data_IF_616573823796
#
_entry.id   IF_616573823796
#
_cell.length_a   1.000
_cell.length_b   1.000
_cell.length_c   1.000
_cell.angle_alpha   90.00
_cell.angle_beta   90.00
_cell.angle_gamma   90.00
#
_symmetry.space_group_name_H-M   'P 1'
#
loop_
_entity.id
_entity.type
_entity.pdbx_description
1 polymer ?
#
# COMPACT_ATOMS: atom_id res chain seq x y z
N UNK A 1 -9.37 21.02 -9.42
CA UNK A 1 -9.95 22.05 -9.62
C UNK A 1 -9.63 22.77 -8.09
N UNK A 2 -8.61 23.12 -7.57
CA UNK A 2 -8.15 23.87 -6.62
C UNK A 2 -8.26 25.69 -7.13
N UNK A 3 -9.42 25.88 -5.82
CA UNK A 3 -9.37 27.79 -6.62
C UNK A 3 -7.60 28.35 -6.08
N UNK A 4 -7.37 29.28 -6.99
CA UNK A 4 -6.51 29.76 -6.56
C UNK A 4 -6.39 30.65 -5.79
N UNK A 5 -6.21 30.46 -4.40
CA UNK A 5 -6.40 31.49 -3.89
C UNK A 5 -5.95 30.19 -1.89
N UNK A 6 -6.33 28.87 -2.11
CA UNK A 6 -5.97 28.09 -1.02
C UNK A 6 -4.21 27.79 -0.76
N UNK A 7 -4.02 28.05 0.66
CA UNK A 7 -3.02 27.94 1.67
C UNK A 7 -2.42 26.23 1.38
N UNK A 8 -1.85 25.89 0.38
CA UNK A 8 -0.68 24.55 0.01
C UNK A 8 -0.91 23.76 0.93
N UNK A 9 -1.09 24.33 2.35
CA UNK A 9 -1.39 23.30 3.34
C UNK A 9 -2.19 22.77 3.76
N UNK A 10 -3.21 23.72 3.33
CA UNK A 10 -4.65 23.58 3.24
C UNK A 10 -5.05 22.56 2.82
N UNK A 11 -4.87 22.47 1.48
CA UNK A 11 -5.01 21.75 -0.59
C UNK A 11 -4.44 20.67 0.90
N UNK A 12 -3.37 20.22 1.37
CA UNK A 12 -2.79 18.81 1.49
C UNK A 12 -3.64 17.89 2.61
N UNK A 13 -4.98 18.61 3.81
CA UNK A 13 -5.35 18.12 4.30
C UNK A 13 -6.30 16.69 3.89
N UNK A 14 -6.89 17.00 3.55
CA UNK A 14 -7.60 15.54 2.62
C UNK A 14 -6.47 14.37 2.49
N UNK A 15 -5.60 14.82 1.87
CA UNK A 15 -4.29 13.50 2.06
C UNK A 15 -3.57 12.79 2.93
N UNK A 16 -3.20 13.91 4.13
CA UNK A 16 -3.02 13.63 5.47
C UNK A 16 -4.20 12.52 6.10
N UNK A 17 -5.31 13.08 6.01
CA UNK A 17 -6.15 12.60 6.67
C UNK A 17 -6.33 11.37 5.86
N UNK A 18 -6.89 11.00 4.62
CA UNK A 18 -6.43 9.40 3.78
C UNK A 18 -5.47 8.78 3.91
N UNK A 19 -4.42 9.20 4.21
CA UNK A 19 -3.13 8.27 4.62
C UNK A 19 -3.23 7.85 6.02
N UNK A 20 -3.60 9.14 7.44
CA UNK A 20 -3.76 8.17 8.63
C UNK A 20 -5.02 7.16 8.54
N UNK A 21 -5.86 7.16 7.53
CA UNK A 21 -6.92 5.89 7.61
C UNK A 21 -6.21 4.95 7.07
N UNK A 22 -5.77 4.80 6.05
CA UNK A 22 -4.89 3.51 5.13
C UNK A 22 -4.20 3.26 6.45
N UNK A 23 -3.05 4.00 6.75
CA UNK A 23 -2.59 3.64 8.24
C UNK A 23 -2.75 2.83 9.35
N UNK A 24 -4.26 3.27 9.66
CA UNK A 24 -4.60 2.69 10.73
C UNK A 24 -5.49 1.08 9.74
N UNK A 25 -6.29 0.89 8.47
CA UNK A 25 -6.95 0.20 8.34
C UNK A 25 -6.38 -0.86 7.48
N UNK A 26 -5.00 -0.82 7.27
CA UNK A 26 -3.89 -1.69 6.97
C UNK A 26 -2.97 -2.81 7.77
N UNK A 27 -3.52 -3.46 8.80
CA UNK A 27 -2.05 -3.91 9.76
C UNK A 27 -1.02 -4.89 9.14
N UNK A 28 -1.64 -4.72 7.89
CA UNK A 28 -0.28 -6.05 7.19
C UNK A 28 -0.42 -7.34 7.04
N UNK A 29 0.38 -8.31 6.23
CA UNK A 29 0.20 -9.40 6.02
C UNK A 29 0.88 -10.55 6.52
N UNK A 30 0.84 -11.43 7.14
CA UNK A 30 1.44 -12.58 6.91
C UNK A 30 2.62 -12.59 8.20
N UNK A 31 1.31 -11.48 9.56
CA UNK A 31 2.64 -11.30 10.35
C UNK A 31 3.70 -9.91 10.23
N UNK A 32 3.88 -9.73 9.25
CA UNK A 32 4.19 -8.46 8.56
C UNK A 32 3.95 -7.08 8.71
N UNK A 33 4.33 -6.46 9.78
CA UNK A 33 3.66 -4.77 9.04
C UNK A 33 4.17 -3.94 8.17
N UNK A 34 3.23 -3.60 7.07
CA UNK A 34 3.99 -3.04 5.91
C UNK A 34 3.15 -1.78 5.96
N UNK A 35 4.27 -0.80 6.30
CA UNK A 35 3.66 0.72 5.81
C UNK A 35 3.87 1.09 4.64
N UNK A 36 2.25 0.88 3.47
CA UNK A 36 2.60 1.42 2.50
C UNK A 36 2.96 2.62 2.51
N UNK A 37 2.50 3.73 3.16
CA UNK A 37 2.86 5.32 3.12
C UNK A 37 4.56 5.42 3.23
N UNK A 38 5.57 4.57 4.27
CA UNK A 38 6.14 4.93 4.51
C UNK A 38 7.25 3.57 3.82
N UNK A 39 7.75 4.08 2.55
CA UNK A 39 9.21 3.24 2.14
C UNK A 39 10.04 2.93 2.86
N UNK A 40 11.11 3.90 3.64
CA UNK A 40 12.14 3.81 3.97
C UNK A 40 11.97 2.99 5.23
N UNK A 41 10.64 2.38 6.03
CA UNK A 41 10.76 1.08 7.35
C UNK A 41 10.79 0.40 6.20
N UNK A 42 10.10 -0.28 5.27
CA UNK A 42 9.81 -1.44 3.86
C UNK A 42 11.21 -1.72 3.83
N UNK A 43 11.73 -0.13 3.13
CA UNK A 43 13.30 -0.61 2.87
C UNK A 43 14.22 -1.19 3.83
N UNK A 44 14.04 -0.87 5.10
CA UNK A 44 14.52 -0.95 5.93
C UNK A 44 14.62 -2.39 6.30
N UNK A 45 13.18 -3.41 6.30
CA UNK A 45 12.86 -4.41 6.78
C UNK A 45 13.46 -5.32 5.25
N UNK A 46 13.57 -4.47 3.85
CA UNK A 46 14.11 -5.71 2.92
C UNK A 46 15.79 -5.76 3.26
N UNK A 47 16.20 -4.95 3.34
CA UNK A 47 17.95 -4.66 3.24
C UNK A 47 17.92 -5.03 5.10
N UNK A 48 17.44 -5.82 6.02
CA UNK A 48 17.67 -6.28 7.41
C UNK A 48 17.55 -7.88 6.95
N UNK A 49 16.23 -8.15 6.40
CA UNK A 49 16.14 -9.31 5.52
C UNK A 49 16.82 -10.01 4.95
N UNK A 50 17.74 -8.94 4.09
CA UNK A 50 18.62 -10.20 2.85
C UNK A 50 19.66 -9.97 3.78
N UNK A 51 20.21 -9.56 4.49
CA UNK A 51 21.74 -9.29 5.41
C UNK A 51 21.48 -10.64 6.02
N UNK A 52 20.61 -10.30 6.92
CA UNK A 52 20.22 -12.28 7.97
C UNK A 52 20.08 -13.37 7.30
N UNK A 53 19.79 -13.25 6.26
CA UNK A 53 19.48 -14.34 4.99
C UNK A 53 21.22 -14.91 4.42
N UNK A 54 21.69 -13.68 4.09
CA UNK A 54 22.90 -13.97 3.71
C UNK A 54 23.85 -14.65 4.95
N UNK A 55 23.97 -14.00 5.99
CA UNK A 55 24.67 -14.40 7.08
C UNK A 55 24.42 -15.24 8.01
N UNK A 56 23.14 -15.41 7.85
CA UNK A 56 22.94 -16.83 9.12
C UNK A 56 21.81 -17.57 7.92
N UNK A 57 21.58 -17.49 6.74
CA UNK A 57 21.14 -18.51 6.10
C UNK A 57 19.27 -18.83 6.71
N UNK A 58 19.08 -17.79 7.32
CA UNK A 58 17.59 -17.90 7.75
C UNK A 58 16.67 -18.17 7.05
N UNK A 59 15.50 -19.44 6.70
CA UNK A 59 13.97 -19.22 5.93
C UNK A 59 13.51 -18.11 6.12
N UNK A 60 13.06 -17.92 8.04
CA UNK A 60 12.31 -16.52 8.04
C UNK A 60 12.77 -15.29 7.76
N UNK A 61 14.02 -14.82 7.61
CA UNK A 61 14.85 -13.72 6.81
C UNK A 61 14.23 -13.40 5.04
N UNK A 62 14.75 -14.81 4.66
CA UNK A 62 14.46 -14.82 3.22
C UNK A 62 13.00 -14.37 3.38
N UNK A 63 11.76 -15.12 3.93
CA UNK A 63 10.36 -14.90 3.91
C UNK A 63 9.86 -12.83 4.12
N UNK A 64 11.13 -12.84 4.91
CA UNK A 64 10.82 -11.12 5.25
C UNK A 64 11.34 -10.41 3.82
N UNK A 65 12.19 -10.77 3.37
CA UNK A 65 13.21 -9.71 2.35
C UNK A 65 12.02 -9.77 1.32
N UNK A 66 11.75 -11.11 0.56
CA UNK A 66 10.71 -11.68 -0.43
C UNK A 66 9.22 -10.59 -0.19
N UNK A 67 8.75 -10.55 0.82
CA UNK A 67 7.70 -9.85 1.15
C UNK A 67 7.92 -8.50 1.28
N UNK A 68 8.51 -7.67 1.20
CA UNK A 68 8.82 -6.54 1.76
C UNK A 68 9.58 -5.85 0.46
N UNK A 69 10.24 -6.71 -0.66
CA UNK A 69 10.93 -6.73 -1.91
C UNK A 69 9.65 -6.28 -2.83
N UNK A 70 8.75 -7.30 -2.42
CA UNK A 70 7.55 -7.44 -3.61
C UNK A 70 6.75 -6.25 -3.05
N UNK A 71 6.21 -5.89 -2.15
CA UNK A 71 5.97 -4.82 -1.45
C UNK A 71 6.25 -3.28 -2.44
N UNK A 72 7.76 -3.15 -2.62
CA UNK A 72 8.36 -2.25 -2.90
C UNK A 72 8.43 -2.29 -4.49
N UNK A 73 8.83 -3.44 -5.12
CA UNK A 73 8.18 -3.24 -6.11
C UNK A 73 7.32 -2.59 -7.01
N UNK A 74 5.64 -3.66 -6.32
CA UNK A 74 4.68 -3.10 -6.77
C UNK A 74 4.56 -1.62 -6.11
N UNK A 75 4.75 -0.96 -5.47
CA UNK A 75 4.91 0.77 -5.06
C UNK A 75 5.33 1.34 -5.97
N UNK A 76 6.93 1.20 -6.54
CA UNK A 76 7.70 1.40 -7.27
C UNK A 76 6.83 0.94 -9.31
N UNK A 77 6.43 0.39 -9.45
CA UNK A 77 5.56 -0.04 -10.34
C UNK A 77 4.31 1.02 -10.66
N UNK A 78 3.26 0.64 -9.16
CA UNK A 78 2.05 1.81 -9.32
C UNK A 78 2.75 3.07 -9.12
N UNK A 79 3.32 3.65 -8.53
CA UNK A 79 4.04 5.17 -9.09
C UNK A 79 4.50 5.13 -10.87
N UNK A 80 5.02 4.23 -11.30
CA UNK A 80 5.89 4.64 -12.38
C UNK A 80 4.22 4.16 -13.50
N UNK A 81 3.37 3.27 -13.26
CA UNK A 81 2.03 3.51 -13.96
C UNK A 81 1.30 4.91 -13.70
N UNK A 82 1.21 5.62 -12.82
CA UNK A 82 0.51 6.35 -12.37
C UNK A 82 1.54 7.65 -13.14
N UNK A 83 2.14 7.63 -13.11
CA UNK A 83 2.80 8.92 -13.81
C UNK A 83 3.11 8.81 -15.29
N UNK A 84 2.96 8.18 -15.91
CA UNK A 84 2.59 7.72 -17.54
C UNK A 84 1.18 8.14 -17.48
N UNK A 85 0.18 7.16 -16.70
CA UNK A 85 -0.86 7.70 -16.79
C UNK A 85 -1.76 9.30 -17.03
N UNK A 86 -0.96 9.63 -15.84
CA UNK A 86 -1.26 11.47 -15.30
C UNK A 86 -0.64 12.25 -16.85
N UNK A 87 0.30 12.04 -17.27
CA UNK A 87 1.02 12.51 -18.61
C UNK A 87 0.81 12.44 -19.75
N UNK A 88 -0.49 11.15 -19.90
CA UNK A 88 -1.47 11.07 -21.45
C UNK A 88 -3.11 11.25 -20.87
N UNK A 89 -3.58 11.38 -20.03
CA UNK A 89 -4.96 11.17 -19.36
C UNK A 89 -4.93 12.41 -18.22
N UNK A 90 -4.36 13.01 -18.30
CA UNK A 90 -4.23 14.51 -17.22
C UNK A 90 -5.23 13.46 -16.26
N UNK A 91 -5.91 14.38 -15.50
CA UNK A 91 -7.17 14.02 -14.25
C UNK A 91 -7.87 13.09 -14.28
N UNK A 92 -8.12 12.56 -15.89
CA UNK A 92 -8.83 11.56 -16.26
C UNK A 92 -8.08 10.06 -15.49
N UNK A 93 -7.25 9.97 -14.75
CA UNK A 93 -5.85 9.38 -14.34
C UNK A 93 -6.76 8.58 -13.38
N UNK A 94 -7.27 9.51 -12.86
CA UNK A 94 -8.00 9.33 -11.06
C UNK A 94 -9.04 7.90 -11.40
N UNK A 95 -9.93 7.79 -12.55
CA UNK A 95 -10.79 6.79 -12.58
C UNK A 95 -10.44 5.51 -12.66
N UNK A 96 -8.96 5.52 -13.29
CA UNK A 96 -8.21 4.35 -13.93
C UNK A 96 -7.69 3.56 -12.71
N UNK A 97 -7.24 4.38 -11.80
CA UNK A 97 -6.63 3.67 -10.42
C UNK A 97 -8.15 3.65 -8.90
N UNK A 98 -8.85 4.47 -9.42
CA UNK A 98 -10.67 4.25 -8.26
C UNK A 98 -11.54 3.16 -9.04
N UNK A 99 -11.56 2.57 -10.37
CA UNK A 99 -12.29 1.59 -10.84
C UNK A 99 -11.74 0.14 -9.91
N UNK A 100 -10.35 -0.22 -9.95
CA UNK A 100 -10.17 -1.52 -9.52
C UNK A 100 -9.97 -1.63 -8.22
N UNK A 101 -9.87 0.25 -7.76
CA UNK A 101 -9.82 -0.08 -5.93
C UNK A 101 -11.39 -0.43 -5.42
N UNK A 102 -12.66 0.19 -5.99
CA UNK A 102 -13.96 -0.33 -5.90
C UNK A 102 -14.43 -1.38 -6.05
N UNK A 103 -13.46 -2.21 -6.67
CA UNK A 103 -13.87 -3.77 -7.43
C UNK A 103 -13.38 -4.89 -6.78
N UNK A 104 -12.11 -3.77 -5.55
CA UNK A 104 -11.85 -5.09 -4.36
C UNK A 104 -13.23 -5.16 -3.16
N UNK A 105 -13.80 -3.64 -3.10
CA UNK A 105 -14.54 -3.70 -2.02
C UNK A 105 -15.55 -4.52 -1.74
N UNK A 106 -16.19 -5.47 -2.64
CA UNK A 106 -17.18 -6.57 -2.53
C UNK A 106 -16.15 -7.66 -2.13
N UNK A 107 -14.98 -8.34 -3.08
CA UNK A 107 -14.60 -9.03 -2.51
C UNK A 107 -14.09 -9.11 -0.33
N UNK A 108 -13.67 -7.84 -0.37
CA UNK A 108 -12.98 -8.26 0.95
C UNK A 108 -14.24 -8.53 1.96
N UNK A 109 -15.72 -7.60 1.47
CA UNK A 109 -16.87 -7.61 2.18
C UNK A 109 -17.19 -9.55 2.10
N UNK A 110 -16.99 -9.57 1.24
CA UNK A 110 -17.74 -11.47 1.19
C UNK A 110 -16.55 -12.03 1.98
N UNK A 111 -15.33 -11.92 2.09
CA UNK A 111 -14.52 -12.76 3.21
C UNK A 111 -14.79 -12.30 4.11
N UNK A 112 -14.63 -10.94 4.70
CA UNK A 112 -14.87 -10.88 6.32
C UNK A 112 -16.49 -11.66 6.06
N UNK A 113 -17.14 -11.43 5.65
CA UNK A 113 -18.66 -12.25 5.84
C UNK A 113 -18.67 -13.85 6.48
N UNK A 114 -17.79 -14.46 5.57
CA UNK A 114 -17.50 -16.17 5.87
C UNK A 114 -16.38 -16.35 6.40
N UNK A 115 -15.09 -15.27 7.11
CA UNK A 115 -14.73 -15.63 8.09
C UNK A 115 -15.32 -15.28 9.84
N UNK A 116 -16.68 -14.26 9.58
CA UNK A 116 -18.00 -14.38 11.11
C UNK A 116 -18.54 -15.48 11.09
N UNK A 117 -18.86 -15.93 10.11
CA UNK A 117 -19.73 -17.41 10.16
C UNK A 117 -18.95 -18.38 10.27
N UNK A 118 -17.62 -18.62 10.07
CA UNK A 118 -16.71 -19.30 10.50
C UNK A 118 -16.52 -19.52 12.29
N UNK A 119 -16.77 -18.35 12.76
CA UNK A 119 -16.34 -18.37 14.11
C UNK A 119 -17.54 -18.45 14.77
N UNK A 120 -18.69 -18.06 14.24
CA UNK A 120 -19.94 -18.67 14.92
C UNK A 120 -20.36 -20.07 15.17
N UNK A 121 -19.67 -20.75 14.62
CA UNK A 121 -19.32 -21.92 14.52
C UNK A 121 -18.58 -23.06 15.73
#
# INVERSE_FOLDING_TARGET
FMPTGWNSVIALWPVFFMTSIQWNSFPGARGYVSASIFSTNNYRQLVTGITDYLLDKDREAASRAWFFGGTLTFFHLGVALSCIAIMQLGFHAIWLFTMPSAAVIPFICKERRLAQAAAQK
#
